data_IF_291590990277
#
_entry.id   IF_291590990277
#
_cell.length_a   1.000
_cell.length_b   1.000
_cell.length_c   1.000
_cell.angle_alpha   90.00
_cell.angle_beta   90.00
_cell.angle_gamma   90.00
#
_symmetry.space_group_name_H-M   'P 1'
#
loop_
_entity.id
_entity.type
_entity.pdbx_description
1 polymer ?
#
# COMPACT_ATOMS: atom_id res chain seq x y z
N UNK A 1 -6.05 -4.88 -7.92
CA UNK A 1 -4.78 -4.33 -8.56
C UNK A 1 -4.31 -3.02 -9.00
N UNK A 2 -5.25 -2.74 -10.05
CA UNK A 2 -4.95 -1.22 -10.52
C UNK A 2 -5.13 -0.07 -9.22
N UNK A 3 -6.20 -0.24 -8.62
CA UNK A 3 -6.40 0.54 -7.51
C UNK A 3 -4.98 0.65 -6.18
N UNK A 4 -4.57 -0.30 -5.97
CA UNK A 4 -3.54 -0.63 -5.60
C UNK A 4 -1.89 0.47 -6.21
N UNK A 5 -1.90 0.00 -6.98
CA UNK A 5 -0.68 0.68 -7.80
C UNK A 5 -0.92 2.34 -8.14
N UNK A 6 -2.46 2.57 -8.19
CA UNK A 6 -2.68 4.06 -8.04
C UNK A 6 -2.28 4.65 -7.04
N UNK A 7 -2.67 4.07 -5.65
CA UNK A 7 -2.82 4.39 -4.32
C UNK A 7 -1.40 4.67 -3.72
N UNK A 8 -0.50 3.54 -4.34
CA UNK A 8 1.19 3.45 -3.77
C UNK A 8 1.68 3.94 -4.91
N UNK A 9 1.03 4.69 -5.83
CA UNK A 9 2.13 5.47 -7.00
C UNK A 9 3.35 6.42 -6.66
N UNK A 10 3.42 6.72 -5.44
CA UNK A 10 4.20 7.67 -5.03
C UNK A 10 5.71 6.78 -4.29
N UNK A 11 5.93 5.45 -3.64
CA UNK A 11 6.24 4.99 -3.51
C UNK A 11 7.13 3.69 -4.60
N UNK A 12 7.94 3.89 -4.55
CA UNK A 12 8.71 2.66 -5.65
C UNK A 12 8.50 1.29 -5.28
N UNK A 13 8.48 0.47 -7.03
CA UNK A 13 7.64 -0.73 -6.70
C UNK A 13 9.04 -1.57 -6.82
N UNK A 14 9.11 -2.28 -5.75
CA UNK A 14 10.37 -3.73 -5.72
C UNK A 14 9.86 -5.00 -6.77
N UNK A 15 8.37 -5.38 -6.60
CA UNK A 15 8.09 -6.28 -7.03
C UNK A 15 6.66 -6.08 -7.27
N UNK A 16 6.11 -7.15 -8.26
CA UNK A 16 4.43 -6.42 -8.47
C UNK A 16 4.14 -7.77 -9.42
N UNK A 17 3.03 -8.82 -8.93
CA UNK A 17 3.01 -9.71 -9.21
C UNK A 17 1.69 -9.91 -9.56
N UNK A 18 1.06 -9.74 -10.48
CA UNK A 18 -0.64 -9.55 -10.96
C UNK A 18 -1.18 -11.20 -11.20
N UNK A 19 -0.40 -12.20 -11.27
CA UNK A 19 -1.01 -13.59 -11.23
C UNK A 19 -1.11 -13.73 -9.41
N UNK A 20 0.03 -13.88 -8.62
CA UNK A 20 0.19 -14.00 -7.37
C UNK A 20 -0.84 -13.08 -6.43
N UNK A 21 -1.18 -11.82 -7.11
CA UNK A 21 -1.96 -10.69 -6.32
C UNK A 21 -0.79 -10.41 -5.38
N UNK A 22 0.28 -10.40 -5.26
CA UNK A 22 1.23 -9.48 -4.87
C UNK A 22 2.12 -8.17 -5.16
N UNK A 23 2.07 -6.98 -4.47
CA UNK A 23 2.81 -6.13 -4.76
C UNK A 23 3.68 -5.34 -3.61
N UNK A 24 5.09 -5.59 -3.52
CA UNK A 24 5.85 -5.18 -2.43
C UNK A 24 6.89 -3.82 -3.00
N UNK A 25 7.05 -2.88 -2.45
CA UNK A 25 7.44 -1.78 -2.00
C UNK A 25 8.70 -2.15 -1.92
N UNK A 26 9.56 -0.92 -2.48
CA UNK A 26 11.01 -0.49 -1.57
C UNK A 26 10.58 0.13 -0.45
N UNK A 27 11.82 0.41 0.49
CA UNK A 27 11.72 1.34 1.48
C UNK A 27 11.46 2.77 0.96
N UNK A 28 10.41 3.59 1.73
CA UNK A 28 10.38 4.71 1.15
C UNK A 28 9.98 5.90 2.54
N UNK A 29 10.94 6.99 2.22
CA UNK A 29 11.33 8.22 3.11
C UNK A 29 9.84 9.19 2.85
N UNK A 30 8.96 9.95 3.32
CA UNK A 30 8.20 10.97 2.89
C UNK A 30 9.26 12.46 2.87
N UNK A 31 9.12 13.16 1.93
CA UNK A 31 10.29 14.45 2.23
C UNK A 31 9.82 15.21 3.55
N UNK A 32 8.28 15.12 4.25
CA UNK A 32 8.06 15.75 5.71
C UNK A 32 8.94 14.97 6.86
N UNK A 33 9.13 13.95 6.77
CA UNK A 33 9.93 13.25 7.58
C UNK A 33 10.87 12.01 6.74
N UNK A 34 12.09 12.68 7.02
CA UNK A 34 12.95 12.32 5.97
C UNK A 34 13.54 11.47 7.14
N UNK A 35 13.48 11.25 8.41
CA UNK A 35 14.40 10.11 9.27
C UNK A 35 12.95 8.71 9.90
N UNK A 36 12.03 8.37 8.67
CA UNK A 36 11.26 8.00 8.87
C UNK A 36 10.73 6.93 7.66
N UNK A 37 10.84 5.83 7.31
CA UNK A 37 10.39 5.02 6.13
C UNK A 37 9.78 3.96 6.00
N UNK A 38 9.36 3.72 5.46
CA UNK A 38 8.19 2.65 5.29
C UNK A 38 8.09 1.69 3.87
N UNK A 39 8.09 0.66 4.46
CA UNK A 39 7.73 -0.40 3.44
C UNK A 39 6.15 -1.26 3.65
N UNK A 40 5.45 -1.48 1.80
CA UNK A 40 4.48 -1.90 1.83
C UNK A 40 4.89 -3.10 1.47
N UNK A 41 3.76 -4.21 1.83
CA UNK A 41 3.40 -6.03 1.21
C UNK A 41 1.82 -5.99 1.22
N UNK A 42 1.50 -5.51 -0.16
CA UNK A 42 0.06 -5.93 -0.44
C UNK A 42 -0.37 -7.06 -1.02
N UNK A 43 -1.13 -7.02 -0.43
CA UNK A 43 -1.67 -9.35 -0.56
C UNK A 43 -3.14 -8.86 -1.21
N UNK A 44 -3.47 -8.89 -2.41
CA UNK A 44 -5.15 -9.01 -2.90
C UNK A 44 -5.54 -10.56 -3.20
N UNK A 45 -6.22 -10.99 -2.12
CA UNK A 45 -6.26 -12.29 -1.77
C UNK A 45 -7.56 -12.62 -2.40
N UNK A 46 -8.77 -12.04 -3.45
CA UNK A 46 -9.45 -11.83 -4.64
C UNK A 46 -9.81 -11.13 -5.41
N UNK A 47 -10.97 -11.83 -6.01
CA UNK A 47 -11.33 -10.92 -7.43
C UNK A 47 -12.39 -10.20 -6.87
N UNK A 48 -13.14 -10.32 -5.89
CA UNK A 48 -14.26 -9.82 -5.78
C UNK A 48 -14.17 -8.92 -4.47
N UNK A 49 -14.93 -7.39 -4.87
CA UNK A 49 -14.80 -6.12 -4.11
C UNK A 49 -15.23 -6.55 -2.71
N UNK A 50 -14.78 -6.79 -1.92
CA UNK A 50 -15.19 -7.33 -0.49
C UNK A 50 -14.05 -6.75 0.54
N UNK A 51 -14.35 -6.60 2.00
CA UNK A 51 -13.22 -6.31 2.74
C UNK A 51 -12.49 -7.14 3.13
N UNK A 52 -12.60 -8.79 3.25
CA UNK A 52 -11.93 -9.86 2.81
C UNK A 52 -11.19 -10.01 1.96
N UNK A 53 -10.91 -9.45 0.77
CA UNK A 53 -10.22 -9.66 -0.47
C UNK A 53 -8.78 -8.59 -0.66
N UNK A 54 -8.40 -8.05 0.55
CA UNK A 54 -7.09 -6.80 -0.05
C UNK A 54 -6.40 -7.32 1.63
N UNK A 55 -5.00 -7.26 2.00
CA UNK A 55 -4.47 -7.05 3.12
C UNK A 55 -3.36 -6.34 2.69
N UNK A 56 -2.99 -5.55 3.78
CA UNK A 56 -1.73 -4.69 3.69
C UNK A 56 -0.87 -5.27 4.64
N UNK A 57 0.56 -5.76 5.07
CA UNK A 57 1.55 -5.23 6.29
C UNK A 57 1.90 -4.25 5.70
N UNK A 58 2.44 -3.22 6.64
CA UNK A 58 3.43 -1.61 7.09
C UNK A 58 4.63 -2.28 7.84
N UNK A 59 5.65 -1.76 7.36
CA UNK A 59 7.04 -1.75 8.01
C UNK A 59 7.33 -0.61 8.42
N UNK A 60 7.66 0.06 9.27
CA UNK A 60 8.39 1.19 9.31
C UNK A 60 9.64 1.06 10.12
N UNK A 61 10.68 1.86 9.59
CA UNK A 61 11.76 2.39 10.50
C UNK A 61 12.11 3.65 10.91
N UNK A 62 12.96 3.93 11.45
CA UNK A 62 13.43 4.99 12.14
C UNK A 62 15.31 5.28 11.94
N UNK A 63 15.62 6.62 11.62
CA UNK A 63 16.54 6.39 11.49
C UNK A 63 17.50 6.91 12.55
N UNK A 64 18.72 6.10 12.95
CA UNK A 64 18.93 6.33 14.54
C UNK A 64 20.49 7.17 14.26
N UNK A 65 21.24 7.09 14.97
CA UNK A 65 22.82 7.12 15.08
C UNK A 65 23.33 5.94 14.57
N UNK A 66 22.51 4.53 14.38
CA UNK A 66 23.33 3.70 14.25
C UNK A 66 22.60 2.92 13.23
N UNK A 67 21.87 4.04 12.15
CA UNK A 67 20.88 3.46 11.07
C UNK A 67 20.07 3.21 11.38
N UNK A 68 19.16 2.66 10.23
CA UNK A 68 17.69 2.48 10.15
C UNK A 68 17.08 0.95 11.43
N UNK A 69 16.63 1.26 12.12
CA UNK A 69 16.12 0.40 13.37
C UNK A 69 14.01 0.54 12.95
N UNK A 70 14.18 -0.86 13.53
CA UNK A 70 12.36 -1.25 13.29
C UNK A 70 12.13 -0.61 13.77
N UNK A 71 11.00 -0.03 13.85
CA UNK A 71 10.02 1.05 14.77
C UNK A 71 8.19 0.42 14.68
N UNK A 72 7.61 0.33 15.91
CA UNK A 72 5.92 0.51 15.64
C UNK A 72 5.56 1.34 14.39
N UNK A 73 4.67 0.76 14.24
CA UNK A 73 3.84 1.41 13.29
C UNK A 73 2.52 1.80 13.63
N UNK A 74 1.92 2.86 13.60
CA UNK A 74 1.05 3.61 13.99
C UNK A 74 -0.14 3.08 13.58
N UNK A 75 -0.96 2.46 15.20
CA UNK A 75 -2.06 1.43 14.59
C UNK A 75 -3.22 1.83 13.76
N UNK A 76 -3.43 2.55 13.01
CA UNK A 76 -4.26 3.19 12.23
C UNK A 76 -3.43 3.48 10.71
N UNK A 77 -2.30 3.35 10.48
CA UNK A 77 -1.61 3.34 9.17
C UNK A 77 -1.91 2.20 8.14
N UNK A 78 -1.66 1.01 8.84
CA UNK A 78 -2.49 -0.08 8.05
C UNK A 78 -3.88 -0.09 7.28
N UNK A 79 -4.85 0.37 8.20
CA UNK A 79 -6.48 0.42 7.65
C UNK A 79 -6.47 1.77 6.85
N UNK A 80 -5.70 2.52 7.09
CA UNK A 80 -6.21 3.99 6.31
C UNK A 80 -5.25 3.91 5.00
N UNK A 81 -4.31 2.80 4.75
CA UNK A 81 -3.74 2.13 3.45
C UNK A 81 -4.73 1.58 2.95
N UNK A 82 -5.53 0.30 3.55
CA UNK A 82 -6.64 -0.12 2.96
C UNK A 82 -7.63 0.28 2.43
N UNK A 83 -7.70 0.79 3.26
CA UNK A 83 -9.21 2.31 3.35
C UNK A 83 -8.85 3.24 2.11
N UNK A 84 -7.72 3.31 1.65
CA UNK A 84 -7.53 4.25 0.18
C UNK A 84 -7.37 3.14 -0.72
N UNK A 85 -6.74 1.90 -0.85
CA UNK A 85 -7.24 1.17 -1.60
C UNK A 85 -8.63 0.97 -2.25
N UNK A 86 -9.18 0.41 -1.40
CA UNK A 86 -10.69 -0.29 -1.52
C UNK A 86 -11.48 1.13 -2.06
N UNK A 87 -11.06 2.38 -1.58
CA UNK A 87 -11.62 3.53 -2.22
C UNK A 87 -11.71 4.13 -3.57
N UNK A 88 -10.02 3.67 -3.99
CA UNK A 88 -9.97 4.08 -4.98
C UNK A 88 -10.43 2.90 -5.95
N UNK A 89 -10.78 1.71 -5.18
CA UNK A 89 -11.34 0.65 -6.24
C UNK A 89 -12.82 0.70 -6.47
N UNK A 90 -13.36 1.48 -5.56
CA UNK A 90 -14.82 1.89 -5.85
C UNK A 90 -14.86 2.80 -7.30
N UNK A 91 -13.76 4.02 -7.03
CA UNK A 91 -13.83 4.90 -7.92
C UNK A 91 -13.69 4.21 -9.52
N UNK A 92 -12.57 3.60 -9.98
CA UNK A 92 -12.50 3.17 -10.80
C UNK A 92 -13.35 2.34 -11.55
N UNK A 93 -14.26 1.58 -10.71
CA UNK A 93 -15.20 0.68 -11.01
C UNK A 93 -16.61 1.81 -11.25
N UNK A 94 -16.56 2.86 -11.15
CA UNK A 94 -17.55 3.93 -10.91
C UNK A 94 -17.33 4.48 -12.54
N UNK A 95 -15.85 4.81 -12.24
CA UNK A 95 -15.93 5.18 -13.77
C UNK A 95 -16.10 4.42 -14.78
N UNK A 96 -15.87 2.93 -14.49
CA UNK A 96 -16.18 2.73 -16.03
C UNK A 96 -17.12 1.13 -16.29
N UNK A 97 -18.22 2.15 -15.01
CA UNK A 97 -19.65 1.66 -15.68
C UNK A 97 -20.14 3.24 -16.03
N UNK A 98 -19.74 4.47 -16.39
CA UNK A 98 -20.46 5.64 -16.84
C UNK A 98 -19.26 5.62 -18.35
N UNK A 99 -18.55 4.42 -18.99
CA UNK A 99 -18.09 4.62 -20.20
C UNK A 99 -18.84 3.22 -20.75
N UNK A 100 -19.65 2.78 -20.10
CA UNK A 100 -20.35 1.69 -21.05
C UNK A 100 -22.52 2.58 -21.52
#
# INVERSE_FOLDING_TARGET
WRASLDTISFMPVNSADPFGGVIITDWHSLSVAPQERFKLNIYILGRALRADGLRVAVFRQVKSGSGWQDAGVPSDTQIKVEDAILTRARQLRNDALQQQ
#
